data_IF_502582736338
#
_entry.id   IF_502582736338
#
_cell.length_a   1.000
_cell.length_b   1.000
_cell.length_c   1.000
_cell.angle_alpha   90.00
_cell.angle_beta   90.00
_cell.angle_gamma   90.00
#
_symmetry.space_group_name_H-M   'P 1'
#
loop_
_entity.id
_entity.type
_entity.pdbx_description
1 polymer ?
#
# COMPACT_ATOMS: atom_id res chain seq x y z
N UNK A 1 27.47 -4.18 3.87
CA UNK A 1 26.85 -4.89 5.02
C UNK A 1 25.83 -3.68 5.62
N UNK A 2 24.75 -4.31 5.39
CA UNK A 2 23.61 -2.91 5.54
C UNK A 2 23.50 -3.31 6.88
N UNK A 3 23.56 -2.66 7.79
CA UNK A 3 23.64 -2.01 9.21
C UNK A 3 22.27 -2.23 9.74
N UNK A 4 21.03 -1.97 9.07
CA UNK A 4 19.68 -1.99 8.73
C UNK A 4 18.82 -2.79 10.06
N UNK A 5 18.29 -1.97 10.29
CA UNK A 5 17.07 -3.14 11.24
C UNK A 5 16.00 -3.19 10.26
N UNK A 6 15.70 -4.07 10.04
CA UNK A 6 14.49 -4.69 9.18
C UNK A 6 13.46 -4.74 10.04
N UNK A 7 11.80 -3.91 10.47
CA UNK A 7 11.04 -3.89 11.27
C UNK A 7 9.96 -4.47 10.20
N UNK A 8 9.19 -5.91 10.86
CA UNK A 8 7.84 -6.33 9.90
C UNK A 8 7.14 -6.23 10.69
N UNK A 9 5.93 -5.41 10.09
CA UNK A 9 4.67 -5.03 10.95
C UNK A 9 3.41 -5.85 10.11
N UNK A 10 3.28 -6.75 10.56
CA UNK A 10 1.62 -7.85 9.67
C UNK A 10 1.06 -7.04 10.47
N UNK A 11 0.03 -5.80 9.12
CA UNK A 11 -1.66 -6.00 9.46
C UNK A 11 -2.56 -7.65 9.15
N UNK A 12 -3.15 -7.30 10.24
CA UNK A 12 -4.14 -8.66 9.50
C UNK A 12 -5.29 -8.04 8.31
N UNK A 13 -4.62 -7.44 7.57
CA UNK A 13 -5.88 -6.42 6.83
C UNK A 13 -5.73 -5.05 6.98
N UNK A 14 -6.83 -4.71 7.54
CA UNK A 14 -6.45 -3.29 7.20
C UNK A 14 -5.99 -2.55 8.89
N UNK A 15 -4.76 -1.27 8.01
CA UNK A 15 -4.11 -1.03 9.98
C UNK A 15 -4.68 -0.12 10.71
N UNK A 16 -5.06 -0.86 11.70
CA UNK A 16 -5.44 0.05 12.97
C UNK A 16 -4.52 1.67 13.04
N UNK A 17 -5.09 2.16 13.77
CA UNK A 17 -4.73 3.92 14.25
C UNK A 17 -3.48 3.39 15.26
N UNK A 18 -3.23 2.81 16.26
CA UNK A 18 -1.91 2.45 16.74
C UNK A 18 -0.87 2.06 15.95
N UNK A 19 -0.83 1.18 14.77
CA UNK A 19 0.50 0.80 13.81
C UNK A 19 0.34 1.60 13.03
N UNK A 20 -0.35 2.76 12.63
CA UNK A 20 -0.20 3.62 11.77
C UNK A 20 0.82 4.80 12.47
N UNK A 21 0.52 5.39 13.66
CA UNK A 21 1.40 6.01 14.63
C UNK A 21 2.62 5.63 14.90
N UNK A 22 2.88 4.24 15.18
CA UNK A 22 3.82 3.32 15.44
C UNK A 22 4.65 3.28 14.77
N UNK A 23 4.20 2.66 13.10
CA UNK A 23 5.10 3.35 12.04
C UNK A 23 5.50 4.33 11.78
N UNK A 24 4.65 5.48 11.15
CA UNK A 24 5.09 7.28 11.28
C UNK A 24 6.07 7.45 12.53
N UNK A 25 5.75 7.30 13.56
CA UNK A 25 6.88 7.45 14.59
C UNK A 25 8.05 6.76 14.22
N UNK A 26 8.34 5.77 13.85
CA UNK A 26 9.45 4.78 13.45
C UNK A 26 10.33 5.91 12.42
N UNK A 27 9.39 6.14 11.30
CA UNK A 27 9.71 6.53 10.26
C UNK A 27 10.57 8.20 10.14
N UNK A 28 9.33 8.76 11.53
CA UNK A 28 10.22 10.62 11.59
C UNK A 28 11.38 10.24 12.86
N UNK A 29 11.96 9.62 13.40
CA UNK A 29 12.62 9.16 14.48
C UNK A 29 13.75 8.31 13.80
N UNK A 30 13.84 7.64 13.36
CA UNK A 30 14.99 6.74 12.97
C UNK A 30 15.20 7.03 11.45
N UNK A 31 14.75 7.89 10.76
CA UNK A 31 14.29 8.40 9.47
C UNK A 31 15.01 6.98 8.43
N UNK A 32 14.13 6.08 8.78
CA UNK A 32 14.33 4.92 8.07
C UNK A 32 13.40 4.66 6.74
N UNK A 33 13.45 4.06 5.58
CA UNK A 33 13.16 3.77 4.41
C UNK A 33 12.07 2.87 4.57
N UNK A 34 10.38 3.14 4.62
CA UNK A 34 9.50 2.90 4.64
C UNK A 34 9.09 2.26 3.52
N UNK A 35 8.82 0.78 3.90
CA UNK A 35 8.14 -0.56 2.40
C UNK A 35 7.11 -1.14 2.83
N UNK A 36 5.93 -1.58 1.67
CA UNK A 36 4.99 -2.39 2.07
C UNK A 36 4.76 -3.03 0.95
N UNK A 37 4.90 -4.53 1.58
CA UNK A 37 4.55 -5.57 0.71
C UNK A 37 2.89 -5.54 1.01
N UNK A 38 2.30 -5.91 -0.26
CA UNK A 38 0.75 -5.88 -0.46
C UNK A 38 0.23 -6.98 -1.83
N UNK A 39 -0.56 -7.18 -1.44
CA UNK A 39 -0.98 -8.29 -2.65
C UNK A 39 -1.31 -7.76 -3.75
N UNK A 40 -1.17 -8.20 -4.83
CA UNK A 40 -1.65 -7.86 -6.23
C UNK A 40 -3.27 -7.66 -6.63
N UNK A 41 -3.77 -7.05 -5.27
CA UNK A 41 -5.75 -7.12 -5.43
C UNK A 41 -6.33 -6.13 -4.87
N UNK A 42 -7.24 -5.21 -4.89
CA UNK A 42 -7.87 -4.43 -5.11
C UNK A 42 -7.57 -3.43 -3.91
N UNK A 43 -7.64 -4.73 -2.85
CA UNK A 43 -7.43 -4.58 -0.97
C UNK A 43 -6.38 -4.24 -0.69
N UNK A 44 -5.35 -4.88 -1.12
CA UNK A 44 -3.58 -4.67 -1.11
C UNK A 44 -3.39 -3.10 -1.48
N UNK A 45 -3.73 -3.05 -2.31
CA UNK A 45 -3.52 -1.51 -2.91
C UNK A 45 -4.96 -0.19 -1.84
N UNK A 46 -5.61 -0.74 -1.65
CA UNK A 46 -6.17 -0.14 -0.52
C UNK A 46 -5.70 0.26 1.12
N UNK A 47 -5.13 -0.69 1.51
CA UNK A 47 -3.93 -1.00 2.31
C UNK A 47 -2.76 0.08 2.10
N UNK A 48 -1.93 -0.53 1.14
CA UNK A 48 -0.96 0.70 1.18
C UNK A 48 -1.74 2.29 0.60
N UNK A 49 -2.78 2.65 -0.01
CA UNK A 49 -3.31 3.79 0.03
C UNK A 49 -3.92 4.06 1.32
N UNK A 50 -4.19 3.52 1.79
CA UNK A 50 -4.57 3.88 3.01
C UNK A 50 -2.92 4.58 3.98
N UNK A 51 -2.11 3.53 4.02
CA UNK A 51 -0.54 3.67 4.65
C UNK A 51 -0.18 5.16 3.82
N UNK A 52 -0.28 5.62 2.75
CA UNK A 52 0.53 6.50 2.07
C UNK A 52 -0.12 7.94 2.29
N UNK A 53 -1.63 7.93 1.46
CA UNK A 53 -2.72 8.80 1.83
C UNK A 53 -3.43 8.87 3.23
N UNK A 54 -3.68 8.50 3.83
CA UNK A 54 -4.25 8.29 5.08
C UNK A 54 -6.07 7.70 4.76
N UNK A 55 -6.92 7.19 5.44
CA UNK A 55 -8.21 7.28 5.48
C UNK A 55 -9.54 8.29 5.09
N UNK A 56 -9.99 8.08 4.19
CA UNK A 56 -11.03 9.16 4.01
C UNK A 56 -11.92 9.30 5.16
N UNK A 57 -12.15 8.20 5.96
CA UNK A 57 -13.07 8.24 7.10
C UNK A 57 -12.23 8.65 8.17
N UNK A 58 -11.10 9.49 8.24
CA UNK A 58 -10.20 9.42 9.44
C UNK A 58 -8.93 10.79 8.68
N UNK A 59 -9.89 11.67 7.54
CA UNK A 59 -9.19 12.57 6.89
C UNK A 59 -8.35 13.68 7.80
N UNK A 60 -9.24 14.46 9.17
CA UNK A 60 -8.89 14.87 9.56
C UNK A 60 -7.03 14.49 10.55
N UNK A 61 -7.18 13.38 10.84
CA UNK A 61 -6.16 12.55 11.62
C UNK A 61 -5.19 12.29 10.17
N UNK A 62 -5.27 12.48 9.15
CA UNK A 62 -4.36 11.65 8.15
C UNK A 62 -3.04 12.30 8.34
N UNK A 63 -3.22 13.74 8.25
CA UNK A 63 -1.22 14.38 8.52
C UNK A 63 -0.90 13.67 9.38
N UNK A 64 -1.34 12.86 10.56
CA UNK A 64 -0.68 12.28 11.70
C UNK A 64 -0.40 11.12 11.52
N UNK A 65 -1.67 10.77 10.77
CA UNK A 65 -1.57 9.18 11.12
C UNK A 65 -0.61 8.36 9.15
N UNK A 66 -0.42 9.52 8.41
CA UNK A 66 -0.24 8.79 7.09
C UNK A 66 1.61 8.36 7.29
N UNK A 67 2.25 8.01 5.99
CA UNK A 67 3.44 7.70 5.81
C UNK A 67 3.65 7.88 4.44
N UNK A 68 3.86 9.57 3.63
CA UNK A 68 3.85 9.48 2.29
C UNK A 68 5.24 8.78 1.82
N UNK A 69 6.48 9.13 2.31
CA UNK A 69 7.36 8.29 2.08
C UNK A 69 7.51 6.52 1.86
N UNK A 70 6.45 5.99 2.34
CA UNK A 70 6.12 4.64 2.24
C UNK A 70 6.47 4.08 0.81
N UNK A 71 7.02 3.52 0.57
CA UNK A 71 7.09 2.79 -0.88
C UNK A 71 6.80 1.07 -1.11
N UNK A 72 5.80 1.17 -2.36
CA UNK A 72 5.33 -0.03 -2.36
C UNK A 72 6.51 -1.10 -3.15
N UNK A 73 6.47 -2.23 -2.37
CA UNK A 73 8.12 -3.29 -2.81
C UNK A 73 7.33 -4.25 -3.60
N UNK A 74 5.97 -4.67 -4.24
CA UNK A 74 5.27 -5.47 -5.11
C UNK A 74 4.26 -6.21 -4.04
N UNK A 75 3.41 -7.50 -4.73
CA UNK A 75 3.54 -7.76 -6.03
C UNK A 75 3.48 -6.82 -7.09
N UNK A 76 3.82 -6.53 -8.37
CA UNK A 76 2.98 -6.33 -9.49
C UNK A 76 2.42 -6.50 -10.70
N UNK A 77 1.79 -6.21 -11.08
CA UNK A 77 1.28 -6.56 -12.13
C UNK A 77 2.00 -7.04 -13.61
N UNK A 78 3.22 -6.21 -13.61
CA UNK A 78 4.32 -6.59 -14.63
C UNK A 78 5.08 -7.59 -13.94
N UNK A 79 5.34 -7.93 -12.79
CA UNK A 79 5.84 -9.19 -11.84
C UNK A 79 5.50 -10.58 -12.81
N UNK A 80 4.35 -10.62 -13.05
CA UNK A 80 3.52 -11.81 -13.79
C UNK A 80 3.98 -12.20 -14.89
N UNK A 81 4.47 -10.93 -16.21
CA UNK A 81 5.05 -11.28 -17.12
C UNK A 81 6.30 -11.17 -16.73
N UNK A 82 7.13 -10.71 -16.27
CA UNK A 82 8.62 -10.96 -16.16
C UNK A 82 9.08 -12.50 -15.52
N UNK A 83 7.91 -12.78 -14.43
CA UNK A 83 8.81 -14.38 -13.98
C UNK A 83 7.67 -15.18 -14.23
N UNK A 84 7.32 -15.25 -15.55
CA UNK A 84 6.22 -16.13 -15.85
C UNK A 84 5.47 -16.70 -14.90
N UNK A 85 4.51 -16.38 -14.23
CA UNK A 85 3.79 -17.05 -12.94
C UNK A 85 3.15 -18.06 -13.92
N UNK A 86 3.02 -18.99 -13.12
CA UNK A 86 2.04 -20.01 -14.01
C UNK A 86 0.53 -19.89 -13.64
N UNK A 87 -0.20 -19.97 -14.43
CA UNK A 87 -1.75 -19.49 -14.42
C UNK A 87 -2.33 -19.96 -13.39
N UNK A 88 -2.31 -20.90 -12.91
CA UNK A 88 -2.93 -21.52 -11.44
C UNK A 88 -2.24 -20.91 -10.85
N UNK A 89 -1.60 -19.81 -10.56
CA UNK A 89 -1.40 -18.62 -9.35
C UNK A 89 -1.90 -17.40 -9.32
N UNK A 90 -2.75 -17.64 -10.62
CA UNK A 90 -3.62 -16.09 -10.88
C UNK A 90 -5.33 -16.62 -10.50
N UNK A 91 -5.58 -15.52 -9.85
CA UNK A 91 -7.24 -15.36 -9.50
C UNK A 91 -7.94 -14.71 -10.41
N UNK A 92 -8.63 -14.47 -10.87
CA UNK A 92 -9.40 -13.96 -11.80
C UNK A 92 -10.13 -13.23 -10.75
N UNK A 93 -10.18 -11.92 -11.44
CA UNK A 93 -10.88 -10.78 -10.62
C UNK A 93 -12.18 -10.65 -10.61
N UNK A 94 -13.01 -10.98 -9.76
CA UNK A 94 -14.19 -10.74 -9.25
C UNK A 94 -15.01 -8.98 -10.09
N UNK A 95 -16.15 -9.76 -10.04
CA UNK A 95 -16.83 -8.09 -9.97
C UNK A 95 -17.07 -7.13 -9.09
N UNK A 96 -17.21 -7.69 -7.70
CA UNK A 96 -16.72 -6.47 -6.88
C UNK A 96 -15.19 -5.90 -6.65
N UNK A 97 -14.34 -7.03 -6.98
CA UNK A 97 -13.00 -6.20 -6.97
C UNK A 97 -12.99 -5.48 -7.71
N UNK A 98 -13.18 -5.85 -9.65
CA UNK A 98 -13.44 -4.84 -10.64
C UNK A 98 -13.70 -3.20 -9.84
N UNK A 99 -15.26 -3.35 -9.37
CA UNK A 99 -16.17 -2.22 -8.54
C UNK A 99 -15.15 -1.62 -8.07
N UNK A 100 -14.26 -2.37 -7.18
CA UNK A 100 -13.63 -1.93 -5.85
C UNK A 100 -12.34 -0.39 -6.56
N UNK A 101 -11.97 -1.50 -7.66
CA UNK A 101 -10.86 -0.91 -8.22
C UNK A 101 -11.40 -0.16 -9.11
N UNK A 102 -11.93 0.22 -9.44
CA UNK A 102 -12.78 1.49 -10.46
C UNK A 102 -13.04 2.22 -8.91
N UNK A 103 -13.87 2.46 -7.95
CA UNK A 103 -13.31 3.64 -6.90
C UNK A 103 -12.67 3.81 -6.73
N UNK A 104 -11.71 2.97 -6.56
CA UNK A 104 -10.24 3.28 -6.13
C UNK A 104 -9.44 4.81 -7.28
N UNK A 105 -9.47 3.97 -8.58
CA UNK A 105 -8.79 5.06 -9.19
C UNK A 105 -9.60 6.41 -9.53
N UNK A 106 -10.68 6.66 -9.52
CA UNK A 106 -11.74 7.66 -8.85
C UNK A 106 -11.20 8.40 -8.11
N UNK A 107 -10.29 8.08 -7.13
CA UNK A 107 -9.60 9.33 -6.07
C UNK A 107 -8.45 9.79 -6.46
N UNK A 108 -8.99 11.34 -5.89
CA UNK A 108 -8.41 12.19 -6.16
C UNK A 108 -6.35 12.52 -6.22
N UNK A 109 -6.15 11.12 -4.97
CA UNK A 109 -4.53 10.91 -4.90
C UNK A 109 -3.85 10.48 -5.69
N UNK A 110 -4.21 9.57 -6.31
CA UNK A 110 -3.82 8.70 -7.36
C UNK A 110 -3.71 9.81 -8.79
N UNK A 111 -4.24 10.60 -8.93
CA UNK A 111 -3.88 11.64 -9.99
C UNK A 111 -3.14 12.40 -9.39
N UNK A 112 -2.84 12.89 -8.69
CA UNK A 112 -1.51 14.02 -7.76
C UNK A 112 -0.51 13.65 -7.19
N UNK A 113 -0.52 12.08 -6.75
CA UNK A 113 0.34 11.85 -5.86
C UNK A 113 1.24 10.53 -6.37
N UNK A 114 0.82 9.81 -6.90
CA UNK A 114 1.26 8.44 -7.07
C UNK A 114 1.01 8.04 -8.78
N UNK A 115 0.91 8.70 -9.97
CA UNK A 115 0.77 8.39 -11.09
C UNK A 115 1.40 7.19 -11.59
N UNK A 116 2.30 6.60 -10.96
CA UNK A 116 2.92 5.49 -11.49
C UNK A 116 2.31 4.00 -10.93
N UNK A 117 1.43 3.95 -10.17
CA UNK A 117 0.43 2.95 -9.79
C UNK A 117 -0.77 2.70 -10.58
N UNK A 118 -1.08 3.21 -11.99
CA UNK A 118 -2.06 3.06 -13.15
C UNK A 118 -1.82 2.61 -14.16
N UNK A 119 -0.14 1.70 -13.95
CA UNK A 119 0.47 1.26 -14.90
C UNK A 119 0.00 -0.47 -14.75
#
# INVERSE_FOLDING_TARGET
MFDGFLLFTQGRGYPDIPTRRFLRYLVEQLHLPAYCLVDSDPYGFDILATYKFGSMQLAYDANVLRVPEIRWLGVFTSDFEEYCLPDCCQLQLSSEDRRKLEGILTRCYLHKEAPEWRG
#
